data_IF_077710512664
#
_entry.id   IF_077710512664
#
_cell.length_a   1.000
_cell.length_b   1.000
_cell.length_c   1.000
_cell.angle_alpha   90.00
_cell.angle_beta   90.00
_cell.angle_gamma   90.00
#
_symmetry.space_group_name_H-M   'P 1'
#
loop_
_entity.id
_entity.type
_entity.pdbx_description
1 polymer ?
#
# COMPACT_ATOMS: atom_id res chain seq x y z
N UNK A 1 21.33 -6.94 3.98
CA UNK A 1 21.40 -6.37 2.30
C UNK A 1 22.81 -6.82 2.04
N UNK A 2 23.28 -7.28 1.19
CA UNK A 2 24.50 -7.57 0.61
C UNK A 2 25.60 -6.37 -0.53
N UNK A 3 25.04 -5.32 0.21
CA UNK A 3 25.97 -3.82 -0.18
C UNK A 3 26.44 -3.72 -1.64
N UNK A 4 25.18 -4.45 -2.62
CA UNK A 4 24.74 -4.08 -3.98
C UNK A 4 24.62 -2.67 -4.20
N UNK A 5 24.03 -1.59 -3.64
CA UNK A 5 23.59 -0.60 -3.64
C UNK A 5 23.83 0.11 -2.40
N UNK A 6 24.35 2.07 -2.76
CA UNK A 6 24.34 2.80 -1.24
C UNK A 6 22.80 2.99 -0.93
N UNK A 7 21.84 3.64 -1.72
CA UNK A 7 20.51 3.75 -1.34
C UNK A 7 19.57 2.76 -1.91
N UNK A 8 18.35 3.02 -1.33
CA UNK A 8 16.56 2.29 -1.69
C UNK A 8 15.83 2.66 -1.33
N UNK A 9 14.80 3.38 -2.54
CA UNK A 9 13.26 3.32 -2.06
C UNK A 9 12.84 2.11 -1.82
N UNK A 10 11.61 1.93 -1.08
CA UNK A 10 11.07 0.77 -0.18
C UNK A 10 9.28 1.32 0.20
N UNK A 11 8.64 1.10 -0.62
CA UNK A 11 7.12 1.13 0.18
C UNK A 11 7.22 1.13 1.66
N UNK A 12 6.44 1.96 2.12
CA UNK A 12 6.04 1.02 3.60
C UNK A 12 5.34 0.08 4.03
N UNK A 13 4.54 -0.62 3.36
CA UNK A 13 4.04 -1.56 3.46
C UNK A 13 5.17 -2.78 3.49
N UNK A 14 5.73 -2.85 2.51
CA UNK A 14 6.99 -3.88 2.36
C UNK A 14 8.04 -3.52 3.36
N UNK A 15 8.29 -2.17 3.55
CA UNK A 15 8.96 -2.42 5.00
C UNK A 15 8.71 -2.50 6.00
N UNK A 16 7.13 -2.44 6.51
CA UNK A 16 6.75 -3.07 7.57
C UNK A 16 6.89 -4.70 7.75
N UNK A 17 6.54 -4.89 7.18
CA UNK A 17 6.57 -6.91 6.61
C UNK A 17 8.25 -7.19 6.96
N UNK A 18 9.07 -6.18 6.43
CA UNK A 18 10.84 -6.84 6.11
C UNK A 18 10.86 -6.71 7.44
N UNK A 19 10.47 -5.78 8.51
CA UNK A 19 10.89 -5.48 9.98
C UNK A 19 10.43 -6.97 10.35
N UNK A 20 9.47 -7.71 10.26
CA UNK A 20 8.70 -8.49 10.94
C UNK A 20 9.75 -9.96 10.46
N UNK A 21 9.89 -10.47 9.20
CA UNK A 21 10.15 -11.10 8.67
C UNK A 21 11.93 -11.54 7.97
N UNK A 22 12.39 -10.01 8.09
CA UNK A 22 13.76 -10.00 7.25
C UNK A 22 15.04 -9.63 8.53
N UNK A 23 15.71 -10.26 8.40
CA UNK A 23 17.22 -10.25 9.67
C UNK A 23 18.26 -8.76 8.94
N UNK A 24 18.06 -8.87 7.64
CA UNK A 24 18.55 -7.75 7.12
C UNK A 24 18.01 -5.81 7.44
N UNK A 25 17.04 -5.97 7.89
CA UNK A 25 16.51 -4.88 8.51
C UNK A 25 17.68 -4.39 9.50
N UNK A 26 18.64 -5.22 10.16
CA UNK A 26 19.10 -4.72 11.53
C UNK A 26 20.31 -3.84 10.82
N UNK A 27 20.96 -3.65 9.52
CA UNK A 27 21.84 -3.19 8.88
C UNK A 27 21.24 -2.29 7.85
N UNK A 28 20.00 -1.81 7.87
CA UNK A 28 19.54 -0.16 7.07
C UNK A 28 19.10 0.43 8.34
N UNK A 29 19.40 1.67 8.10
CA UNK A 29 18.80 3.02 8.08
C UNK A 29 17.90 3.71 7.57
N UNK A 30 16.70 4.28 8.13
CA UNK A 30 15.50 5.14 6.57
C UNK A 30 16.50 6.17 7.13
N UNK A 31 16.60 7.07 6.07
CA UNK A 31 17.16 8.25 5.37
C UNK A 31 15.97 9.06 5.56
N UNK A 32 15.20 9.00 4.91
CA UNK A 32 13.97 9.89 4.92
C UNK A 32 12.73 9.02 4.73
N UNK A 33 11.78 9.94 4.05
CA UNK A 33 10.08 9.25 3.66
C UNK A 33 9.52 10.21 2.59
N UNK A 34 8.96 9.75 1.71
CA UNK A 34 8.41 10.25 1.16
C UNK A 34 6.96 10.95 1.75
N UNK A 35 5.87 11.93 1.24
CA UNK A 35 5.20 12.40 1.69
C UNK A 35 3.74 11.02 1.63
N UNK A 36 2.86 11.15 2.27
CA UNK A 36 1.48 9.86 2.52
C UNK A 36 0.93 10.28 0.94
N UNK A 37 0.49 9.41 0.29
CA UNK A 37 -0.37 8.70 -0.35
C UNK A 37 -1.42 7.69 -0.40
N UNK A 38 -2.23 7.58 -0.52
CA UNK A 38 -3.84 6.74 -0.61
C UNK A 38 -3.59 5.73 -0.69
N UNK A 39 -3.76 4.41 0.18
CA UNK A 39 -3.44 3.54 0.63
C UNK A 39 -4.32 2.44 -0.95
N UNK A 40 -3.36 0.78 -1.32
CA UNK A 40 -3.54 0.62 -2.37
C UNK A 40 -4.77 0.07 -2.54
N UNK A 41 -5.50 0.45 -3.40
CA UNK A 41 -7.23 0.61 -4.10
C UNK A 41 -7.57 -1.14 -4.24
N UNK A 42 -8.81 -1.26 -3.67
CA UNK A 42 -9.17 -2.50 -3.61
C UNK A 42 -10.40 -2.16 -4.82
N UNK A 43 -10.07 -2.69 -6.34
CA UNK A 43 -10.90 -2.33 -7.27
C UNK A 43 -11.98 -3.10 -7.87
N UNK A 44 -13.15 -3.13 -8.14
CA UNK A 44 -13.82 -4.20 -8.52
C UNK A 44 -14.23 -4.16 -9.89
N UNK A 45 -15.12 -5.08 -11.01
CA UNK A 45 -15.42 -5.24 -11.90
C UNK A 45 -16.28 -3.90 -12.49
N UNK A 46 -16.14 -3.18 -13.39
CA UNK A 46 -16.10 -2.06 -14.14
C UNK A 46 -17.79 -1.85 -14.20
N UNK A 47 -18.77 -3.05 -14.11
CA UNK A 47 -20.05 -2.53 -14.04
C UNK A 47 -20.94 -2.89 -12.57
N UNK A 48 -20.26 -2.74 -11.74
CA UNK A 48 -20.49 -3.16 -10.47
C UNK A 48 -21.62 -2.19 -10.34
N UNK A 49 -23.16 -2.52 -9.93
CA UNK A 49 -24.16 -1.56 -9.24
C UNK A 49 -23.72 -0.92 -8.11
N UNK A 50 -24.37 -0.30 -7.78
CA UNK A 50 -24.35 0.50 -6.29
C UNK A 50 -24.65 -0.57 -5.34
N UNK A 51 -25.99 -1.39 -5.58
CA UNK A 51 -26.28 -2.38 -4.66
C UNK A 51 -24.94 -3.39 -4.34
N UNK A 52 -24.52 -3.72 -5.47
CA UNK A 52 -23.30 -4.84 -5.51
C UNK A 52 -22.07 -4.60 -4.65
N UNK A 53 -21.65 -3.11 -4.84
CA UNK A 53 -20.61 -2.20 -4.19
C UNK A 53 -20.94 -2.07 -2.59
N UNK A 54 -22.37 -2.06 -2.08
CA UNK A 54 -22.76 -1.65 -0.57
C UNK A 54 -22.50 -3.07 -0.32
N UNK A 55 -22.74 -4.42 -0.53
CA UNK A 55 -23.05 -5.65 -0.47
C UNK A 55 -21.07 -5.94 0.14
N UNK A 56 -20.31 -5.66 -0.82
CA UNK A 56 -19.04 -6.34 -0.91
C UNK A 56 -18.45 -4.91 0.34
N UNK A 57 -18.46 -3.95 0.43
CA UNK A 57 -18.54 -3.13 1.50
C UNK A 57 -18.61 -3.72 2.77
N UNK A 58 -19.91 -3.86 3.02
CA UNK A 58 -20.52 -4.78 4.15
C UNK A 58 -19.76 -5.96 4.20
N UNK A 59 -19.16 -6.99 3.42
CA UNK A 59 -19.10 -8.04 3.30
C UNK A 59 -17.27 -8.08 3.85
N UNK A 60 -16.64 -7.08 3.83
CA UNK A 60 -15.15 -6.27 3.88
C UNK A 60 -15.11 -5.84 4.98
N UNK A 61 -16.56 -4.91 5.67
CA UNK A 61 -15.99 -4.32 6.87
C UNK A 61 -16.33 -5.95 7.72
N UNK A 62 -17.52 -6.34 7.78
CA UNK A 62 -17.56 -7.58 8.61
C UNK A 62 -16.24 -9.00 8.82
N UNK A 63 -15.14 -9.06 7.54
CA UNK A 63 -14.37 -9.73 7.04
C UNK A 63 -13.33 -9.44 7.97
N UNK A 64 -13.09 -7.84 8.26
CA UNK A 64 -11.82 -7.06 8.98
C UNK A 64 -12.25 -7.87 10.05
N UNK A 65 -13.70 -7.12 10.95
CA UNK A 65 -14.15 -7.46 12.30
C UNK A 65 -13.87 -8.85 12.62
N UNK A 66 -13.93 -9.47 11.91
CA UNK A 66 -13.80 -11.56 12.41
C UNK A 66 -12.72 -11.96 12.26
N UNK A 67 -11.38 -10.77 12.07
CA UNK A 67 -10.01 -11.42 11.71
C UNK A 67 -9.39 -11.75 13.12
N UNK A 68 -8.71 -12.89 13.22
CA UNK A 68 -7.62 -12.94 14.23
C UNK A 68 -6.77 -12.21 14.71
N UNK A 69 -6.21 -11.80 15.52
CA UNK A 69 -5.01 -10.98 15.61
C UNK A 69 -3.70 -10.63 15.80
N UNK A 70 -3.74 -12.32 15.28
CA UNK A 70 -2.62 -12.83 14.65
C UNK A 70 -2.62 -12.62 13.21
N UNK A 71 -3.42 -12.95 12.58
CA UNK A 71 -3.57 -12.97 11.06
C UNK A 71 -3.76 -11.42 10.70
N UNK A 72 -4.39 -10.26 12.01
CA UNK A 72 -4.63 -8.84 11.37
C UNK A 72 -3.23 -8.70 11.57
N UNK A 73 -2.06 -9.25 12.41
CA UNK A 73 -0.80 -8.65 12.47
C UNK A 73 0.17 -9.05 11.55
N UNK A 74 -0.14 -9.91 11.07
CA UNK A 74 0.30 -10.41 9.70
C UNK A 74 0.15 -9.49 8.29
N UNK A 75 -1.44 -9.69 8.29
CA UNK A 75 -1.73 -8.91 7.16
C UNK A 75 -1.39 -7.72 7.14
N UNK A 76 -1.50 -7.22 7.76
CA UNK A 76 -1.11 -5.36 8.56
C UNK A 76 -2.45 -4.44 8.11
N UNK A 77 -3.72 -5.41 7.45
CA UNK A 77 -5.27 -4.53 7.47
C UNK A 77 -5.95 -4.42 8.15
N UNK A 78 -6.35 -3.04 8.48
CA UNK A 78 -6.98 -2.80 9.67
C UNK A 78 -8.21 -2.21 9.28
N UNK A 79 -8.86 -2.42 7.95
CA UNK A 79 -9.79 -1.52 7.41
C UNK A 79 -9.92 -1.23 6.10
N UNK A 80 -11.06 -1.24 5.72
CA UNK A 80 -11.52 -0.87 4.12
C UNK A 80 -12.06 0.30 4.35
N UNK A 81 -12.04 1.73 3.69
CA UNK A 81 -12.61 2.87 3.33
C UNK A 81 -13.20 2.75 2.29
N UNK A 82 -14.03 3.61 1.73
CA UNK A 82 -14.54 4.25 0.67
C UNK A 82 -14.00 5.24 0.26
N UNK A 83 -13.20 5.26 -1.02
CA UNK A 83 -12.59 6.11 -1.53
C UNK A 83 -13.06 6.54 -3.07
N UNK A 84 -12.74 7.01 -3.89
CA UNK A 84 -13.23 7.70 -4.99
C UNK A 84 -11.72 8.04 -6.00
N UNK A 85 -12.20 7.94 -7.37
CA UNK A 85 -11.11 7.93 -8.20
C UNK A 85 -10.03 9.63 -7.81
N UNK A 86 -10.84 10.95 -7.59
CA UNK A 86 -10.54 11.42 -7.17
C UNK A 86 -9.60 11.81 -6.12
N UNK A 87 -9.43 11.03 -5.20
CA UNK A 87 -8.68 11.09 -3.86
C UNK A 87 -6.88 10.25 -4.09
N UNK A 88 -6.86 9.80 -5.50
CA UNK A 88 -5.79 8.95 -5.92
C UNK A 88 -5.23 9.94 -7.11
N UNK A 89 -5.72 11.24 -7.56
CA UNK A 89 -5.32 12.39 -8.04
C UNK A 89 -3.74 12.31 -7.75
N UNK A 90 -3.27 12.63 -6.50
CA UNK A 90 -1.39 13.05 -6.44
C UNK A 90 -0.64 12.02 -7.19
N UNK A 91 -1.21 10.81 -7.16
CA UNK A 91 -0.64 9.98 -7.92
C UNK A 91 -0.35 10.08 -9.56
N UNK A 92 -1.18 10.69 -9.91
CA UNK A 92 -1.44 11.09 -11.25
C UNK A 92 -0.23 12.47 -11.56
N UNK A 93 -0.79 13.34 -10.50
CA UNK A 93 0.21 14.48 -10.53
C UNK A 93 1.97 14.44 -10.20
N UNK A 94 2.38 13.22 -9.35
CA UNK A 94 3.72 13.05 -9.16
C UNK A 94 4.33 11.99 -10.30
N UNK A 95 3.66 11.41 -11.10
CA UNK A 95 3.72 10.88 -12.46
C UNK A 95 3.97 12.09 -13.11
N UNK A 96 3.27 12.79 -13.31
CA UNK A 96 3.29 14.30 -14.26
C UNK A 96 4.70 15.37 -14.33
N UNK A 97 5.08 14.96 -12.74
CA UNK A 97 6.20 16.33 -12.12
C UNK A 97 7.24 15.25 -12.19
N UNK A 98 6.96 14.19 -11.84
CA UNK A 98 8.10 13.30 -11.84
C UNK A 98 8.49 12.49 -13.11
N UNK A 99 7.42 12.07 -14.04
CA UNK A 99 7.71 11.60 -15.09
C UNK A 99 8.42 11.45 -16.38
N UNK A 100 9.01 9.99 -16.91
CA UNK A 100 9.66 10.09 -17.79
C UNK A 100 11.04 10.67 -18.00
N UNK A 101 11.28 10.84 -16.61
CA UNK A 101 13.30 10.43 -16.60
C UNK A 101 13.46 8.77 -16.94
N UNK A 102 14.11 8.83 -18.30
CA UNK A 102 14.06 7.47 -18.90
C UNK A 102 15.01 6.95 -18.26
N UNK A 103 14.59 6.08 -17.34
CA UNK A 103 15.85 5.29 -16.74
C UNK A 103 16.65 4.35 -18.02
N UNK A 104 17.85 5.55 -18.79
CA UNK A 104 18.43 4.92 -19.97
C UNK A 104 19.37 4.26 -19.07
N UNK A 105 19.42 2.94 -18.77
CA UNK A 105 20.69 1.95 -18.34
C UNK A 105 21.99 2.55 -19.42
#
# INVERSE_FOLDING_TARGET
ASGSADIAAIDCVSWHLAKQCEPAIKSLKVIAHTESRPGLPLITYRNASAQEISVMRDALAKAVDDVDEESRAMLGIRGFVPRDEEDYAPIAEDLARCGWLSLRR
#
